data_IF_346370939146
#
_entry.id   IF_346370939146
#
_cell.length_a   1.000
_cell.length_b   1.000
_cell.length_c   1.000
_cell.angle_alpha   90.00
_cell.angle_beta   90.00
_cell.angle_gamma   90.00
#
_symmetry.space_group_name_H-M   'P 1'
#
loop_
_entity.id
_entity.type
_entity.pdbx_description
1 polymer ?
#
# COMPACT_ATOMS: atom_id res chain seq x y z
N UNK A 1 10.66 -18.15 -6.34
CA UNK A 1 10.46 -18.72 -5.36
C UNK A 1 9.49 -18.17 -4.33
N UNK A 2 8.31 -19.04 -3.89
CA UNK A 2 7.25 -17.95 -3.04
C UNK A 2 8.00 -17.60 -1.77
N UNK A 3 8.24 -18.02 -0.71
CA UNK A 3 9.25 -17.82 0.40
C UNK A 3 10.12 -16.79 0.52
N UNK A 4 10.80 -16.30 -0.80
CA UNK A 4 11.31 -15.03 -0.80
C UNK A 4 10.57 -14.01 -1.34
N UNK A 5 9.11 -13.51 -1.79
CA UNK A 5 8.56 -12.79 -1.85
C UNK A 5 7.64 -12.18 -0.68
N UNK A 6 8.54 -11.56 -0.43
CA UNK A 6 8.12 -11.00 1.13
C UNK A 6 8.46 -9.74 1.19
N UNK A 7 7.85 -8.99 2.68
CA UNK A 7 8.43 -7.84 2.77
C UNK A 7 10.20 -7.38 3.50
N UNK A 8 10.39 -8.60 3.99
CA UNK A 8 11.60 -8.85 4.25
C UNK A 8 13.06 -8.62 3.07
N UNK A 9 12.83 -9.59 1.86
CA UNK A 9 13.50 -9.90 0.80
C UNK A 9 13.24 -8.57 0.01
N UNK A 10 12.00 -7.93 -0.28
CA UNK A 10 11.89 -7.17 -1.40
C UNK A 10 11.07 -6.04 -0.65
N UNK A 11 11.55 -4.94 0.25
CA UNK A 11 11.14 -4.22 1.17
C UNK A 11 9.99 -3.16 -0.01
N UNK A 12 10.11 -3.04 -0.54
CA UNK A 12 10.16 -1.58 -2.00
C UNK A 12 9.87 -2.02 -3.29
N UNK A 13 8.61 -2.56 -3.72
CA UNK A 13 8.16 -3.08 -4.84
C UNK A 13 8.48 -2.47 -5.91
N UNK A 14 8.37 -1.21 -5.65
CA UNK A 14 8.78 0.35 -6.74
C UNK A 14 10.38 0.12 -7.19
N UNK A 15 11.31 -0.26 -6.59
CA UNK A 15 12.89 -0.32 -6.55
C UNK A 15 12.41 -1.83 -7.26
N UNK A 16 12.13 -2.71 -7.00
CA UNK A 16 11.97 -4.14 -7.60
C UNK A 16 12.13 -4.08 -9.28
N UNK A 17 10.56 -3.19 -9.19
CA UNK A 17 10.08 -3.37 -10.76
C UNK A 17 11.16 -2.18 -11.55
N UNK A 18 12.02 -0.97 -10.96
CA UNK A 18 13.25 -0.55 -11.56
C UNK A 18 14.42 -1.59 -12.27
N UNK A 19 14.44 -2.59 -11.06
CA UNK A 19 15.83 -3.54 -11.74
C UNK A 19 15.13 -4.38 -12.80
N UNK A 20 13.54 -4.13 -13.37
CA UNK A 20 13.57 -4.91 -14.81
C UNK A 20 14.21 -4.04 -15.86
N UNK A 21 14.38 -3.05 -15.49
CA UNK A 21 15.06 -2.00 -17.08
C UNK A 21 16.46 -2.17 -16.83
N UNK A 22 17.39 -3.07 -15.89
CA UNK A 22 18.66 -3.93 -16.17
C UNK A 22 18.64 -5.35 -16.29
N UNK A 23 17.69 -5.78 -16.87
CA UNK A 23 17.29 -7.12 -16.80
C UNK A 23 17.25 -7.91 -18.45
N UNK A 24 17.78 -8.78 -18.83
CA UNK A 24 17.44 -9.31 -19.90
C UNK A 24 16.73 -10.58 -19.65
N UNK A 25 17.01 -10.99 -18.80
CA UNK A 25 16.21 -12.69 -18.39
C UNK A 25 14.63 -12.61 -18.64
N UNK A 26 13.85 -11.27 -17.58
CA UNK A 26 12.79 -10.80 -17.36
C UNK A 26 12.28 -9.73 -17.80
N UNK A 27 10.95 -9.25 -18.40
CA UNK A 27 9.90 -8.59 -18.43
C UNK A 27 9.11 -8.06 -18.10
N UNK A 28 8.59 -7.04 -17.48
CA UNK A 28 7.34 -6.24 -16.74
C UNK A 28 6.19 -7.53 -17.23
N UNK A 29 6.07 -8.29 -18.86
CA UNK A 29 5.04 -9.02 -18.47
C UNK A 29 5.36 -10.47 -17.74
N UNK A 30 6.12 -11.06 -17.73
CA UNK A 30 6.81 -12.29 -17.14
C UNK A 30 6.17 -12.46 -15.51
N UNK A 31 6.45 -11.43 -14.89
CA UNK A 31 6.72 -10.91 -13.34
C UNK A 31 5.28 -10.06 -13.29
N UNK A 32 4.57 -9.54 -13.73
CA UNK A 32 3.26 -8.94 -13.59
C UNK A 32 2.15 -9.39 -12.72
N UNK A 33 1.47 -10.62 -12.62
CA UNK A 33 0.93 -11.16 -11.96
C UNK A 33 1.51 -11.45 -10.86
N UNK A 34 2.03 -11.79 -10.62
CA UNK A 34 3.47 -12.39 -9.70
C UNK A 34 3.56 -10.86 -8.52
N UNK A 35 3.53 -9.78 -9.24
CA UNK A 35 3.44 -8.49 -8.16
C UNK A 35 3.01 -8.09 -7.80
N UNK A 36 1.34 -8.35 -8.56
CA UNK A 36 0.22 -7.22 -8.68
C UNK A 36 -0.33 -8.22 -7.41
N UNK A 37 0.18 -9.57 -7.38
CA UNK A 37 -0.67 -10.63 -6.26
C UNK A 37 0.10 -10.41 -4.68
N UNK A 38 1.61 -9.45 -4.60
CA UNK A 38 2.61 -9.67 -3.55
C UNK A 38 1.96 -8.05 -3.57
N UNK A 39 1.53 -7.42 -4.21
CA UNK A 39 1.29 -5.68 -4.20
C UNK A 39 -0.22 -5.64 -3.25
N UNK A 40 -0.96 -6.79 -3.57
CA UNK A 40 -2.79 -6.32 -3.27
C UNK A 40 -2.58 -7.29 -1.79
N UNK A 41 -1.59 -8.27 -1.12
CA UNK A 41 -1.62 -8.87 -0.40
C UNK A 41 -0.79 -8.01 0.39
N UNK A 42 0.21 -6.94 0.43
CA UNK A 42 0.72 -5.71 1.28
C UNK A 42 -0.23 -4.52 1.43
N UNK A 43 -1.09 -4.45 0.83
CA UNK A 43 -2.00 -3.46 0.37
C UNK A 43 -3.53 -3.62 1.06
N UNK A 44 -3.74 -5.03 1.76
CA UNK A 44 -4.91 -5.55 2.32
C UNK A 44 -5.07 -4.46 4.14
N UNK A 45 -3.80 -4.17 4.95
CA UNK A 45 -3.77 -3.28 5.65
C UNK A 45 -4.22 -1.75 5.72
N UNK A 46 -3.90 -1.14 4.49
CA UNK A 46 -4.31 0.13 4.34
C UNK A 46 -5.83 -0.34 4.62
N UNK A 47 -6.42 -0.96 3.54
CA UNK A 47 -7.91 -0.96 3.25
C UNK A 47 -8.44 -1.24 4.62
N UNK A 48 -7.82 -2.15 5.11
CA UNK A 48 -8.54 -2.32 6.50
C UNK A 48 -8.46 -1.14 7.44
N UNK A 49 -7.46 -0.15 7.36
CA UNK A 49 -7.80 0.70 8.60
C UNK A 49 -8.35 1.84 8.17
N UNK A 50 -8.67 1.75 6.34
CA UNK A 50 -10.22 2.72 5.91
C UNK A 50 -11.13 2.18 6.35
N UNK A 51 -11.51 0.76 6.05
CA UNK A 51 -12.56 -0.33 5.87
C UNK A 51 -12.88 -1.43 6.60
N UNK A 52 -12.66 -1.26 7.85
CA UNK A 52 -12.62 -2.39 8.77
C UNK A 52 -13.40 -4.09 8.80
N UNK A 53 -14.65 -3.13 8.04
CA UNK A 53 -15.55 -4.05 7.88
C UNK A 53 -15.36 -5.14 6.89
N UNK A 54 -14.37 -5.00 6.01
CA UNK A 54 -13.72 -5.90 4.86
C UNK A 54 -12.68 -6.66 5.34
N UNK A 55 -12.44 -6.91 6.86
CA UNK A 55 -12.00 -8.22 7.97
C UNK A 55 -12.96 -9.39 7.37
N UNK A 56 -14.77 -9.52 7.28
CA UNK A 56 -15.34 -9.95 7.03
C UNK A 56 -15.67 -10.49 5.52
N UNK A 57 -14.97 -11.77 5.16
CA UNK A 57 -14.92 -12.27 3.91
C UNK A 57 -16.30 -12.32 3.37
N UNK A 58 -17.71 -12.04 3.89
CA UNK A 58 -18.75 -12.35 3.39
C UNK A 58 -19.61 -10.86 3.54
N UNK A 59 -18.46 -10.44 3.53
CA UNK A 59 -18.69 -8.43 2.55
C UNK A 59 -19.05 -8.64 1.63
N UNK A 60 -20.30 -7.38 1.14
CA UNK A 60 -21.01 -7.38 -0.29
C UNK A 60 -19.75 -7.29 -1.43
N UNK A 61 -19.64 -8.32 -2.38
CA UNK A 61 -19.11 -8.27 -3.56
C UNK A 61 -18.29 -6.84 -4.36
N UNK A 62 -19.77 -5.89 -4.45
CA UNK A 62 -19.58 -4.47 -5.08
C UNK A 62 -19.03 -3.62 -3.85
N UNK A 63 -19.30 -3.61 -2.93
CA UNK A 63 -18.48 -3.35 -1.62
C UNK A 63 -17.32 -2.98 -1.61
N UNK A 64 -16.46 -4.28 -1.29
CA UNK A 64 -15.42 -5.01 -1.78
C UNK A 64 -14.70 -4.39 -3.01
N UNK A 65 -15.03 -4.82 -3.75
CA UNK A 65 -13.86 -4.03 -4.66
C UNK A 65 -13.75 -2.55 -5.15
N UNK A 66 -15.33 -1.84 -4.71
CA UNK A 66 -15.32 -0.52 -5.04
C UNK A 66 -14.82 0.36 -3.67
N UNK A 67 -14.57 -0.53 -2.31
CA UNK A 67 -13.80 0.45 -1.00
C UNK A 67 -12.21 -0.11 -1.08
N UNK A 68 -11.77 -1.13 -1.91
CA UNK A 68 -10.39 -1.54 -1.91
C UNK A 68 -9.82 -1.00 -3.30
N UNK A 69 -10.43 -0.66 -4.24
CA UNK A 69 -10.41 0.82 -5.50
C UNK A 69 -9.41 2.12 -4.59
N UNK A 70 -10.45 2.87 -3.80
CA UNK A 70 -10.64 3.58 -3.21
C UNK A 70 -9.54 3.62 -2.53
N UNK A 71 -9.35 2.59 -1.35
CA UNK A 71 -8.57 2.47 -0.66
C UNK A 71 -7.12 2.60 -0.96
N UNK A 72 -6.67 2.00 -2.30
CA UNK A 72 -5.50 1.48 -3.14
C UNK A 72 -4.84 2.89 -3.79
N UNK A 73 -5.98 3.60 -4.31
CA UNK A 73 -5.51 4.59 -5.44
C UNK A 73 -3.95 5.43 -5.26
N UNK A 74 -3.47 5.36 -4.33
CA UNK A 74 -2.03 5.87 -4.31
C UNK A 74 -1.14 4.48 -4.68
N UNK A 75 -1.42 3.83 -4.09
CA UNK A 75 -0.45 2.72 -4.81
C UNK A 75 -0.47 2.35 -6.22
N UNK A 76 -1.63 2.11 -6.21
CA UNK A 76 -2.21 1.61 -7.96
C UNK A 76 -1.78 2.96 -8.81
N UNK A 77 -1.74 4.01 -8.78
CA UNK A 77 -0.90 5.27 -9.76
C UNK A 77 0.25 4.78 -9.79
N UNK A 78 0.99 4.48 -8.16
CA UNK A 78 2.53 4.61 -8.14
C UNK A 78 3.12 3.24 -9.19
N UNK A 79 2.03 2.21 -9.22
CA UNK A 79 2.50 0.98 -9.67
C UNK A 79 2.82 1.39 -11.54
N UNK A 80 1.48 1.73 -11.72
CA UNK A 80 1.02 2.47 -13.19
C UNK A 80 2.35 3.49 -13.36
N UNK A 81 2.62 4.27 -12.44
CA UNK A 81 3.85 5.23 -12.86
C UNK A 81 5.18 3.94 -13.32
N UNK A 82 5.27 3.51 -12.27
CA UNK A 82 6.89 2.69 -12.68
C UNK A 82 6.56 1.61 -13.73
N UNK A 83 5.36 1.24 -14.25
CA UNK A 83 5.46 0.17 -15.75
C UNK A 83 5.44 1.34 -16.58
N UNK A 84 5.09 2.64 -16.48
CA UNK A 84 5.25 3.79 -17.87
C UNK A 84 6.90 3.82 -17.74
N UNK A 85 6.93 4.13 -16.59
CA UNK A 85 8.78 4.53 -16.42
C UNK A 85 9.37 3.56 -17.28
N UNK A 86 9.48 1.89 -16.91
CA UNK A 86 9.54 1.09 -17.72
C UNK A 86 9.94 0.97 -19.09
N UNK A 87 8.28 1.27 -19.27
CA UNK A 87 7.84 1.02 -21.47
C UNK A 87 8.70 2.39 -21.50
N UNK A 88 8.71 3.22 -21.24
CA UNK A 88 9.71 4.61 -21.60
C UNK A 88 10.98 4.49 -22.10
N UNK A 89 11.82 3.58 -21.42
CA UNK A 89 13.11 2.97 -21.38
C UNK A 89 13.54 1.70 -21.85
N UNK A 90 12.71 0.51 -21.64
CA UNK A 90 13.08 -0.38 -22.35
C UNK A 90 12.34 -1.04 -23.40
N UNK A 91 11.80 -0.02 -23.70
CA UNK A 91 10.75 -0.67 -25.05
C UNK A 91 10.94 0.48 -26.39
N UNK A 92 11.15 -0.56 -27.75
CA UNK A 92 11.59 0.37 -28.49
C UNK A 92 9.97 1.48 -29.05
N UNK A 93 10.16 2.73 -29.12
CA UNK A 93 8.79 3.98 -29.60
C UNK A 93 8.53 3.29 -31.22
N UNK A 94 9.70 2.69 -31.84
CA UNK A 94 9.09 2.11 -33.59
C UNK A 94 8.42 1.03 -33.69
N UNK A 95 8.59 -0.29 -32.91
CA UNK A 95 7.92 -1.26 -32.90
C UNK A 95 7.77 -1.72 -31.50
N UNK A 96 7.25 -0.96 -30.79
CA UNK A 96 6.78 -1.92 -29.13
C UNK A 96 7.26 -2.92 -28.58
N UNK A 97 8.57 -3.54 -29.02
CA UNK A 97 9.38 -4.51 -28.66
C UNK A 97 9.74 -4.21 -28.38
N UNK A 98 10.37 -4.98 -26.73
CA UNK A 98 11.54 -4.85 -25.85
C UNK A 98 13.08 -4.93 -26.03
N UNK A 99 13.65 -3.69 -25.62
CA UNK A 99 15.08 -3.29 -25.91
C UNK A 99 15.90 -4.46 -25.27
N UNK A 100 16.81 -5.00 -25.78
CA UNK A 100 18.53 -5.30 -24.57
C UNK A 100 18.72 -4.26 -23.44
N UNK A 101 19.49 -4.75 -22.45
CA UNK A 101 20.05 -4.04 -21.76
C UNK A 101 21.11 -3.26 -22.09
N UNK A 102 21.63 -3.63 -23.50
CA UNK A 102 22.49 -3.04 -24.02
C UNK A 102 22.43 -2.34 -24.98
N UNK A 103 21.44 -2.21 -25.26
CA UNK A 103 20.82 -1.38 -26.49
C UNK A 103 19.90 -0.19 -25.52
N UNK A 104 19.04 -0.60 -24.71
CA UNK A 104 18.59 0.71 -23.51
C UNK A 104 19.65 1.88 -22.96
N UNK A 105 20.80 0.94 -23.00
CA UNK A 105 22.19 1.71 -22.27
C UNK A 105 22.90 2.51 -23.60
N UNK A 106 22.83 1.76 -24.90
CA UNK A 106 23.36 2.37 -26.09
C UNK A 106 22.36 3.71 -26.40
N UNK A 107 21.16 3.86 -26.35
CA UNK A 107 20.13 4.68 -26.58
C UNK A 107 20.44 5.56 -25.52
N UNK A 108 20.50 5.38 -24.31
CA UNK A 108 20.47 6.15 -23.24
C UNK A 108 21.99 7.46 -23.02
N UNK A 109 23.40 6.57 -23.02
CA UNK A 109 24.59 7.05 -23.62
C UNK A 109 24.46 8.27 -24.42
N UNK A 110 23.75 7.95 -25.54
CA UNK A 110 23.66 8.81 -26.66
C UNK A 110 23.07 10.22 -26.34
N UNK A 111 21.95 10.17 -25.53
CA UNK A 111 21.19 10.76 -24.91
C UNK A 111 21.87 11.62 -24.23
N UNK A 112 23.04 11.34 -23.36
CA UNK A 112 23.63 11.55 -21.91
C UNK A 112 22.62 11.68 -20.81
N UNK A 113 21.68 10.55 -21.03
CA UNK A 113 21.07 10.55 -19.81
C UNK A 113 20.03 11.43 -20.33
N UNK A 114 19.72 11.96 -20.77
CA UNK A 114 18.46 13.13 -21.38
C UNK A 114 17.54 12.53 -21.72
N UNK A 115 16.12 12.86 -21.64
CA UNK A 115 14.86 12.39 -22.08
C UNK A 115 14.82 13.26 -23.19
N UNK A 116 14.19 12.47 -24.24
CA UNK A 116 14.19 13.17 -25.61
C UNK A 116 12.22 13.43 -25.48
N UNK A 117 12.16 14.43 -26.66
CA UNK A 117 10.94 15.54 -26.47
C UNK A 117 9.59 14.68 -26.23
N UNK A 118 9.46 13.27 -27.45
CA UNK A 118 8.55 12.79 -27.16
C UNK A 118 8.61 11.65 -25.98
N UNK A 119 9.54 11.75 -25.18
CA UNK A 119 9.76 10.64 -23.77
C UNK A 119 9.22 11.81 -23.28
N UNK A 120 9.41 12.94 -23.32
CA UNK A 120 9.31 14.32 -22.17
C UNK A 120 7.09 13.84 -22.20
N UNK A 121 6.77 14.35 -23.10
CA UNK A 121 5.46 14.42 -23.66
C UNK A 121 4.57 12.99 -22.95
N UNK A 122 5.45 12.17 -23.29
CA UNK A 122 4.55 10.67 -23.13
C UNK A 122 4.67 10.72 -21.69
N UNK A 123 5.79 11.02 -21.10
CA UNK A 123 5.64 10.70 -19.63
C UNK A 123 4.49 11.45 -19.24
N UNK A 124 4.70 12.87 -19.03
CA UNK A 124 3.23 13.86 -18.88
C UNK A 124 1.59 13.73 -19.19
N UNK A 125 1.68 13.18 -20.35
CA UNK A 125 0.67 12.80 -20.84
C UNK A 125 0.10 11.65 -20.08
N UNK A 126 0.55 10.37 -19.48
CA UNK A 126 0.23 9.24 -18.84
C UNK A 126 0.07 9.55 -17.31
N UNK A 127 1.10 10.64 -16.82
CA UNK A 127 0.87 10.87 -15.86
C UNK A 127 -0.11 11.58 -14.69
N UNK A 128 -0.85 12.53 -16.27
CA UNK A 128 -1.96 13.18 -15.90
C UNK A 128 -2.75 12.02 -15.83
N UNK A 129 -3.05 10.95 -16.95
CA UNK A 129 -4.04 10.09 -17.19
C UNK A 129 -3.71 9.43 -15.92
N UNK A 130 -2.64 8.55 -15.60
CA UNK A 130 -2.97 7.93 -13.96
C UNK A 130 -3.37 8.87 -12.80
N UNK A 131 -3.65 10.12 -12.69
CA UNK A 131 -3.35 10.82 -11.84
C UNK A 131 -5.51 10.51 -11.75
N UNK A 132 -5.64 10.34 -12.81
CA UNK A 132 -7.22 10.57 -13.18
C UNK A 132 -7.92 8.84 -13.08
N UNK A 133 -7.01 8.01 -12.86
CA UNK A 133 -7.57 6.89 -12.78
C UNK A 133 -9.28 6.77 -11.67
N UNK A 134 -9.98 6.17 -12.33
CA UNK A 134 -11.45 5.79 -11.35
C UNK A 134 -11.94 4.25 -11.26
N UNK A 135 -11.40 3.12 -11.79
CA UNK A 135 -11.95 2.28 -12.03
C UNK A 135 -10.64 0.97 -12.09
N UNK A 136 -10.72 -0.37 -11.89
CA UNK A 136 -9.79 -1.41 -11.70
C UNK A 136 -9.40 -1.64 -12.90
N UNK A 137 -10.80 -1.63 -14.18
CA UNK A 137 -10.07 -1.51 -15.82
C UNK A 137 -9.49 -0.75 -15.96
N UNK A 138 -9.14 0.72 -15.73
CA UNK A 138 -8.17 1.63 -15.88
C UNK A 138 -6.81 0.96 -15.78
N UNK A 139 -7.01 0.49 -14.38
CA UNK A 139 -5.74 0.42 -13.44
C UNK A 139 -5.22 -1.07 -14.54
N UNK A 140 -5.79 -1.73 -14.04
CA UNK A 140 -5.18 -3.07 -15.39
C UNK A 140 -4.68 -2.84 -16.87
N UNK A 141 -5.48 -1.64 -17.54
CA UNK A 141 -5.01 -1.60 -18.81
C UNK A 141 -3.99 -0.53 -18.82
N UNK A 142 -3.66 0.29 -17.67
CA UNK A 142 -2.24 0.89 -17.48
C UNK A 142 -1.49 0.30 -17.37
N UNK A 143 -1.53 -1.36 -16.62
CA UNK A 143 -0.50 -1.71 -16.39
C UNK A 143 -0.12 -2.83 -17.08
N UNK A 144 -0.70 -2.95 -18.65
CA UNK A 144 -1.19 -3.74 -19.46
C UNK A 144 -1.22 -4.89 -19.32
N UNK A 145 -2.19 -5.45 -18.19
CA UNK A 145 -2.65 -6.81 -17.90
C UNK A 145 -4.18 -6.93 -17.91
N UNK A 146 -3.98 -7.99 -18.62
CA UNK A 146 -5.51 -8.39 -19.26
C UNK A 146 -6.43 -7.97 -17.38
N UNK A 147 -7.64 -6.98 -17.94
CA UNK A 147 -8.63 -7.17 -16.91
C UNK A 147 -9.14 -8.44 -15.81
N UNK A 148 -9.29 -8.84 -14.84
CA UNK A 148 -9.65 -9.90 -14.04
C UNK A 148 -11.39 -9.99 -14.55
N UNK A 149 -12.47 -10.77 -14.80
CA UNK A 149 -13.34 -10.65 -14.20
C UNK A 149 -14.10 -10.09 -12.82
N UNK A 150 -15.40 -8.93 -12.82
CA UNK A 150 -15.85 -8.88 -11.14
C UNK A 150 -15.76 -10.20 -10.39
N UNK A 151 -15.82 -11.22 -10.65
CA UNK A 151 -15.61 -12.86 -9.67
C UNK A 151 -14.37 -12.53 -9.33
N UNK A 152 -13.78 -12.89 -10.69
CA UNK A 152 -12.01 -13.31 -10.43
C UNK A 152 -11.51 -11.72 -9.39
N UNK A 153 -11.75 -10.72 -9.76
CA UNK A 153 -11.19 -9.89 -8.93
C UNK A 153 -11.77 -10.17 -7.39
N UNK A 154 -13.55 -9.98 -7.29
CA UNK A 154 -13.56 -10.15 -6.05
C UNK A 154 -12.70 -11.58 -5.46
N UNK A 155 -13.08 -12.77 -6.06
CA UNK A 155 -11.87 -13.86 -5.02
C UNK A 155 -10.69 -13.79 -4.90
N UNK A 156 -9.61 -12.50 -6.52
CA UNK A 156 -8.01 -12.09 -5.26
C UNK A 156 -7.81 -10.92 -5.03
N UNK A 157 -9.03 -10.67 -4.28
CA UNK A 157 -9.14 -9.95 -3.31
C UNK A 157 -9.21 -10.19 -1.86
N UNK A 158 -10.42 -11.78 -1.74
CA UNK A 158 -10.60 -12.80 -0.52
C UNK A 158 -9.22 -13.39 -0.42
N UNK A 159 -8.37 -13.62 -1.33
CA UNK A 159 -7.21 -14.59 -1.05
C UNK A 159 -6.21 -13.63 -0.87
N UNK A 160 -6.11 -12.36 -1.21
CA UNK A 160 -4.91 -11.26 -1.03
C UNK A 160 -5.16 -11.28 0.52
N UNK A 161 -6.63 -11.06 1.08
CA UNK A 161 -6.91 -10.92 2.60
C UNK A 161 -6.19 -12.13 3.66
N UNK A 162 -6.29 -13.42 2.81
CA UNK A 162 -6.16 -14.81 4.00
C UNK A 162 -4.33 -14.61 3.88
N UNK A 163 -3.99 -14.29 2.68
CA UNK A 163 -2.79 -14.31 2.37
C UNK A 163 -1.73 -13.40 3.42
N UNK A 164 -2.37 -12.14 3.61
CA UNK A 164 -1.81 -10.74 4.12
C UNK A 164 -1.72 -11.21 5.51
N UNK A 165 -2.84 -12.16 6.07
CA UNK A 165 -3.02 -12.33 7.45
C UNK A 165 -1.95 -13.60 7.78
N UNK A 166 -1.84 -14.73 6.49
CA UNK A 166 -0.55 -15.95 6.56
C UNK A 166 0.82 -15.09 7.12
N UNK A 167 1.38 -13.89 5.62
CA UNK A 167 2.45 -13.17 5.75
C UNK A 167 2.38 -12.39 6.49
N UNK A 168 1.81 -12.29 7.76
CA UNK A 168 1.43 -11.03 8.89
C UNK A 168 1.76 -9.88 8.74
N UNK A 169 1.34 -9.32 7.49
CA UNK A 169 1.15 -7.94 6.99
C UNK A 169 0.01 -7.02 7.51
N UNK A 170 -1.04 -7.99 8.20
CA UNK A 170 -1.81 -7.57 9.22
C UNK A 170 -2.45 -8.80 10.21
N UNK A 171 -3.18 -8.00 11.30
CA UNK A 171 -3.20 -8.81 12.32
C UNK A 171 -5.05 -8.43 12.65
N UNK A 172 -5.65 -9.37 12.24
CA UNK A 172 -7.07 -9.05 13.01
C UNK A 172 -7.77 -8.08 13.68
N UNK A 173 -7.16 -8.61 14.87
CA UNK A 173 -7.32 -8.15 16.12
C UNK A 173 -7.08 -7.06 16.09
N UNK A 174 -5.70 -6.45 15.58
CA UNK A 174 -5.76 -4.99 15.55
C UNK A 174 -7.00 -3.98 14.87
N UNK A 175 -8.01 -4.59 13.92
CA UNK A 175 -9.18 -3.86 13.60
C UNK A 175 -10.58 -4.19 14.22
N UNK A 176 -10.28 -5.57 14.90
CA UNK A 176 -11.45 -5.75 15.83
C UNK A 176 -11.64 -4.78 16.98
N UNK A 177 -12.95 -4.24 17.31
CA UNK A 177 -13.64 -3.86 18.69
C UNK A 177 -12.83 -4.67 19.73
N UNK A 178 -11.76 -3.59 20.47
CA UNK A 178 -11.79 -4.32 21.95
C UNK A 178 -12.63 -4.59 23.11
N UNK A 179 -13.17 -6.22 23.44
CA UNK A 179 -13.65 -5.80 24.64
C UNK A 179 -13.68 -5.39 25.35
N UNK A 180 -14.31 -4.78 25.80
CA UNK A 180 -14.62 -4.31 27.58
C UNK A 180 -14.18 -5.36 28.11
N UNK A 181 -12.57 -5.25 28.95
CA UNK A 181 -12.87 -5.77 30.51
C UNK A 181 -13.81 -5.68 30.98
N UNK A 182 -15.45 -6.36 31.37
CA UNK A 182 -16.20 -6.18 32.47
C UNK A 182 -15.08 -6.31 33.80
N UNK A 183 -15.00 -5.25 34.50
CA UNK A 183 -14.29 -5.03 35.53
C UNK A 183 -15.49 -5.20 36.49
N UNK A 184 -15.54 -6.30 36.51
CA UNK A 184 -16.76 -6.97 37.59
C UNK A 184 -15.92 -7.74 38.36
N UNK A 185 -15.40 -6.48 39.20
CA UNK A 185 -14.62 -7.14 40.59
C UNK A 185 -14.11 -5.49 41.12
N UNK A 186 -14.86 -5.01 41.59
CA UNK A 186 -14.88 -3.88 42.09
C UNK A 186 -13.46 -3.90 43.20
N UNK A 187 -12.37 -4.44 42.97
CA UNK A 187 -11.18 -3.98 44.11
C UNK A 187 -11.22 -2.50 43.81
N UNK A 188 -10.55 -1.83 44.79
CA UNK A 188 -9.99 0.06 44.69
C UNK A 188 -9.04 -0.24 43.85
N UNK A 189 -8.78 0.91 42.69
CA UNK A 189 -7.67 1.00 42.12
C UNK A 189 -6.66 1.17 42.44
N UNK A 190 -5.49 0.35 42.15
CA UNK A 190 -4.11 -0.39 43.25
C UNK A 190 -3.57 1.58 43.17
N UNK A 191 -4.10 1.75 41.80
CA UNK A 191 -3.26 3.45 41.56
C UNK A 191 -3.63 4.66 42.60
N UNK A 192 -4.83 4.62 42.53
CA UNK A 192 -6.02 5.68 43.19
C UNK A 192 -6.01 5.27 45.12
N UNK A 193 -5.70 4.10 45.53
CA UNK A 193 -5.30 3.57 46.92
C UNK A 193 -3.74 4.31 46.92
N UNK A 194 -2.93 3.88 46.41
CA UNK A 194 -1.14 4.22 46.49
C UNK A 194 -1.34 5.75 46.24
N UNK A 195 -2.25 6.95 45.55
CA UNK A 195 -2.12 8.15 45.59
C UNK A 195 -2.43 8.49 46.85
N UNK A 196 -3.67 7.75 47.18
CA UNK A 196 -4.53 8.73 48.81
C UNK A 196 -3.09 8.46 49.72
N UNK A 197 -3.04 7.34 49.91
CA UNK A 197 -1.88 7.13 50.14
C UNK A 197 -0.77 7.62 50.22
N UNK A 198 -0.09 8.16 49.33
CA UNK A 198 1.11 9.28 49.21
C UNK A 198 0.80 10.98 49.63
N UNK A 199 -0.22 11.00 49.11
CA UNK A 199 -1.14 12.08 49.56
C UNK A 199 -1.23 12.64 51.25
N UNK A 200 -1.90 11.56 51.53
CA UNK A 200 -2.09 11.86 52.89
C UNK A 200 -1.08 11.65 53.60
N UNK A 201 0.13 10.77 53.32
CA UNK A 201 1.48 11.29 54.16
C UNK A 201 2.11 12.75 53.82
N UNK A 202 1.91 13.53 52.65
CA UNK A 202 2.34 14.34 52.75
C UNK A 202 1.77 15.86 52.45
N UNK A 203 0.44 15.65 52.52
CA UNK A 203 -0.49 16.71 52.32
C UNK A 203 -1.83 16.64 52.97
N UNK A 204 -1.36 16.74 54.49
CA UNK A 204 -2.87 16.71 54.52
C UNK A 204 -3.61 18.16 54.65
N UNK A 205 -4.23 18.55 53.56
CA UNK A 205 -4.56 19.68 52.92
C UNK A 205 -5.12 19.75 51.68
N UNK A 206 -6.14 19.60 51.17
CA UNK A 206 -7.07 20.47 50.25
C UNK A 206 -6.22 21.34 49.35
N UNK A 207 -6.15 20.71 47.83
CA UNK A 207 -7.05 21.56 46.63
C UNK A 207 -6.59 21.12 45.48
N UNK A 208 -7.63 20.99 44.73
CA UNK A 208 -8.11 21.05 43.43
C UNK A 208 -7.25 21.27 42.35
N UNK A 209 -7.72 19.94 41.46
CA UNK A 209 -7.33 19.98 40.16
C UNK A 209 -7.59 20.81 38.71
N UNK A 210 -6.35 21.32 38.02
CA UNK A 210 -6.21 21.18 36.82
C UNK A 210 -6.27 20.63 35.63
N UNK A 211 -6.81 20.30 34.49
CA UNK A 211 -6.40 19.76 33.33
C UNK A 211 -5.56 20.20 32.01
N UNK A 212 -4.66 19.35 31.71
CA UNK A 212 -4.13 19.87 30.33
C UNK A 212 -4.59 19.49 29.10
N UNK A 213 -5.30 19.74 28.59
CA UNK A 213 -5.38 19.66 26.83
C UNK A 213 -3.88 19.36 25.55
N UNK A 214 -3.93 18.56 25.46
CA UNK A 214 -3.11 18.30 24.24
C UNK A 214 -3.52 17.82 23.02
N UNK A 215 -3.07 18.87 21.90
CA UNK A 215 -3.72 19.10 20.58
C UNK A 215 -2.96 17.60 19.89
N UNK A 216 -4.27 16.32 19.44
CA UNK A 216 -3.92 15.48 18.44
C UNK A 216 -3.09 15.95 17.24
N UNK A 217 -2.12 15.80 16.75
CA UNK A 217 -1.67 16.00 15.42
C UNK A 217 -2.45 14.81 14.10
N UNK A 218 -2.86 15.66 13.20
CA UNK A 218 -3.96 14.34 11.90
C UNK A 218 -3.10 13.36 11.50
N UNK A 219 -4.03 13.16 10.75
CA UNK A 219 -3.31 11.34 10.01
C UNK A 219 -2.78 12.14 8.87
N UNK A 220 -3.44 13.18 7.89
CA UNK A 220 -2.41 13.64 7.17
C UNK A 220 -1.21 14.01 7.60
N UNK A 221 -0.61 14.81 8.39
CA UNK A 221 0.80 14.93 9.13
C UNK A 221 1.75 14.20 9.14
N UNK A 222 0.87 12.82 8.89
CA UNK A 222 1.71 11.35 9.34
C UNK A 222 2.21 10.83 7.71
N UNK A 223 1.57 11.25 6.79
CA UNK A 223 1.76 11.20 5.46
C UNK A 223 2.34 11.45 4.59
N UNK A 224 3.25 12.82 4.70
CA UNK A 224 4.13 13.37 3.73
C UNK A 224 5.49 13.39 4.89
N UNK A 225 5.60 12.38 5.96
CA UNK A 225 6.92 12.47 6.90
C UNK A 225 7.10 10.85 5.93
N UNK A 226 6.58 9.80 5.74
CA UNK A 226 7.31 8.62 5.63
C UNK A 226 7.17 8.66 3.82
N UNK A 227 7.72 9.54 2.84
CA UNK A 227 8.03 9.55 1.18
C UNK A 227 9.35 9.99 1.66
#
# INVERSE_FOLDING_TARGET
DEGQRNKKCVPALGEWIALLAASDHYVWRDVATTYLRENFDRHVKWILVQHKKLLDPNSPKNARIKKSFGASQVSLKLCMFHVCFLRLFRYSQRSGTVMSVQQTKKTLDSLYGRPTHNMKLTLQKTTKRIKKIRSWDQFFKGVGVKAPSTDDLFAWLLEALENSERRGYHKPHHYLPKKKKNNADGGPDRFEAAAEAWENKHYGGSLVVQEKKTKKMTLGDQMIAAF
#
